data_IF_357568852482
#
_entry.id   IF_357568852482
#
_cell.length_a   1.000
_cell.length_b   1.000
_cell.length_c   1.000
_cell.angle_alpha   90.00
_cell.angle_beta   90.00
_cell.angle_gamma   90.00
#
_symmetry.space_group_name_H-M   'P 1'
#
loop_
_entity.id
_entity.type
_entity.pdbx_description
1 polymer ?
#
# COMPACT_ATOMS: atom_id res chain seq x y z
N UNK A 1 -8.53 5.36 14.56
CA UNK A 1 -9.63 5.49 15.47
C UNK A 1 -8.72 6.51 17.00
N UNK A 2 -7.50 5.92 17.10
CA UNK A 2 -6.71 7.13 17.78
C UNK A 2 -6.21 8.16 17.13
N UNK A 3 -6.08 8.77 16.17
CA UNK A 3 -6.11 10.05 15.74
C UNK A 3 -7.58 10.68 15.92
N UNK A 4 -8.61 10.18 15.36
CA UNK A 4 -10.14 10.81 15.58
C UNK A 4 -10.59 10.72 17.09
N UNK A 5 -9.48 10.38 18.25
CA UNK A 5 -10.25 10.74 19.77
C UNK A 5 -8.84 11.39 19.64
N UNK A 6 -7.98 12.34 19.79
CA UNK A 6 -6.96 12.82 19.61
C UNK A 6 -6.97 14.17 18.69
N UNK A 7 -7.09 14.38 17.76
CA UNK A 7 -7.27 15.53 17.24
C UNK A 7 -7.32 14.83 15.61
N UNK A 8 -7.09 15.91 14.05
CA UNK A 8 -7.12 16.00 12.82
C UNK A 8 -5.87 14.86 12.33
N UNK A 9 -4.72 14.86 12.82
CA UNK A 9 -3.23 14.92 12.03
C UNK A 9 -2.73 13.97 13.38
N UNK A 10 -1.92 12.35 12.69
CA UNK A 10 -0.59 11.81 13.63
C UNK A 10 -0.25 13.14 14.44
N UNK A 11 0.42 14.10 13.61
CA UNK A 11 1.20 14.99 14.85
C UNK A 11 0.82 15.38 16.22
N UNK A 12 -0.86 15.54 16.39
CA UNK A 12 -1.60 15.99 17.59
C UNK A 12 -1.18 15.25 18.65
N UNK A 13 -1.16 13.70 18.34
CA UNK A 13 0.07 12.84 19.60
C UNK A 13 1.15 13.41 20.18
N UNK A 14 1.67 14.27 19.89
CA UNK A 14 3.13 14.69 19.92
C UNK A 14 2.46 15.99 21.21
N UNK A 15 1.34 16.05 21.51
CA UNK A 15 0.87 16.70 22.92
C UNK A 15 0.90 15.81 24.01
N UNK A 16 1.07 14.74 23.68
CA UNK A 16 1.06 13.57 24.75
C UNK A 16 2.22 12.50 24.87
N UNK A 17 3.06 12.86 23.94
CA UNK A 17 4.60 12.33 23.89
C UNK A 17 5.67 13.56 23.55
N UNK A 18 6.86 13.02 24.00
CA UNK A 18 7.90 13.68 23.01
C UNK A 18 8.06 14.42 21.72
N UNK A 19 7.70 16.00 21.96
CA UNK A 19 7.05 16.77 20.46
C UNK A 19 8.42 16.39 19.82
N UNK A 20 9.51 16.11 19.66
CA UNK A 20 10.33 15.66 18.71
C UNK A 20 10.65 14.55 18.32
N UNK A 21 10.09 13.59 19.00
CA UNK A 21 9.80 12.01 18.62
C UNK A 21 8.80 11.41 17.90
N UNK A 22 7.64 11.99 18.12
CA UNK A 22 6.83 11.97 16.80
C UNK A 22 7.25 12.77 15.94
N UNK A 23 7.68 14.12 15.55
CA UNK A 23 7.94 14.49 14.43
C UNK A 23 9.14 13.61 13.34
N UNK A 24 10.06 12.93 14.84
CA UNK A 24 10.99 12.08 13.41
C UNK A 24 10.22 10.94 13.15
N UNK A 25 9.59 10.40 13.78
CA UNK A 25 8.44 9.07 13.69
C UNK A 25 7.53 9.51 12.25
N UNK A 26 6.70 10.41 12.45
CA UNK A 26 6.16 11.12 11.37
C UNK A 26 7.45 11.06 9.93
N UNK A 27 8.17 11.78 9.73
CA UNK A 27 9.07 12.03 8.86
C UNK A 27 9.81 11.01 8.49
N UNK A 28 10.12 9.75 9.11
CA UNK A 28 10.75 8.05 8.91
C UNK A 28 9.12 7.72 8.00
N UNK A 29 8.11 7.57 8.66
CA UNK A 29 7.25 6.95 8.10
C UNK A 29 6.79 7.33 6.69
N UNK A 30 6.52 9.06 6.70
CA UNK A 30 6.42 9.81 5.46
C UNK A 30 7.54 9.24 4.66
N UNK A 31 8.80 9.12 4.49
CA UNK A 31 9.99 8.71 3.73
C UNK A 31 9.71 7.53 3.66
N UNK A 32 9.65 6.36 4.50
CA UNK A 32 9.18 5.12 3.86
C UNK A 32 8.52 4.72 3.14
N UNK A 33 7.25 4.90 3.61
CA UNK A 33 5.76 5.26 2.65
C UNK A 33 5.38 5.58 1.29
N UNK A 34 6.56 6.94 1.43
CA UNK A 34 6.55 7.80 0.13
C UNK A 34 7.94 7.58 -0.74
N UNK A 35 8.86 8.53 -0.90
CA UNK A 35 9.78 8.02 -2.28
C UNK A 35 10.78 7.18 -1.87
N UNK A 36 10.55 5.97 -0.35
CA UNK A 36 11.95 5.54 -0.23
C UNK A 36 11.35 3.83 -0.81
N UNK A 37 10.40 3.52 -0.29
CA UNK A 37 10.00 1.75 -1.12
C UNK A 37 8.36 2.35 -1.47
N UNK A 38 7.37 2.65 -0.96
CA UNK A 38 6.26 1.94 -1.81
C UNK A 38 5.86 2.60 -3.00
N UNK A 39 5.88 4.07 -3.20
CA UNK A 39 6.15 4.74 -4.41
C UNK A 39 6.74 4.09 -5.05
N UNK A 40 8.19 3.95 -5.13
CA UNK A 40 9.25 2.77 -5.85
C UNK A 40 8.46 1.58 -6.62
N UNK A 41 7.81 1.06 -5.27
CA UNK A 41 7.00 -0.30 -5.43
C UNK A 41 6.05 -0.23 -6.21
N UNK A 42 5.24 0.75 -6.11
CA UNK A 42 3.77 0.68 -7.09
C UNK A 42 4.66 0.15 -8.63
N UNK A 43 5.96 1.22 -9.14
CA UNK A 43 5.93 1.45 -10.52
C UNK A 43 6.73 0.34 -10.78
N UNK A 44 7.29 -0.24 -10.49
CA UNK A 44 8.26 -1.47 -10.41
C UNK A 44 6.71 -2.64 -10.67
N UNK A 45 6.45 -2.78 -9.95
CA UNK A 45 5.09 -3.72 -9.87
C UNK A 45 4.43 -3.86 -11.04
N UNK A 46 4.04 -2.49 -11.42
CA UNK A 46 2.51 -2.14 -12.59
C UNK A 46 3.53 -2.74 -13.46
N UNK A 47 4.82 -2.28 -13.61
CA UNK A 47 5.87 -2.96 -14.81
C UNK A 47 6.15 -4.70 -14.77
N UNK A 48 5.94 -4.74 -13.57
CA UNK A 48 6.30 -6.46 -13.84
C UNK A 48 4.70 -7.54 -13.76
N UNK A 49 3.91 -6.20 -13.26
CA UNK A 49 2.78 -7.34 -13.31
C UNK A 49 2.14 -6.80 -14.85
N UNK A 50 1.77 -5.56 -15.01
CA UNK A 50 0.94 -4.90 -16.01
C UNK A 50 1.30 -5.02 -16.94
N UNK A 51 2.82 -4.68 -17.18
CA UNK A 51 3.31 -4.27 -19.17
C UNK A 51 4.36 -5.86 -19.41
N UNK A 52 5.12 -6.17 -18.34
CA UNK A 52 5.75 -7.20 -19.01
C UNK A 52 5.25 -8.40 -19.42
N UNK A 53 4.23 -9.13 -18.89
CA UNK A 53 3.64 -9.82 -19.41
C UNK A 53 2.98 -9.64 -20.95
N UNK A 54 2.26 -8.06 -21.34
CA UNK A 54 1.36 -8.15 -22.40
C UNK A 54 2.56 -7.27 -23.32
N UNK A 55 3.80 -7.03 -22.72
CA UNK A 55 4.89 -6.32 -23.59
C UNK A 55 5.93 -6.38 -23.64
N UNK A 56 6.90 -7.25 -23.67
CA UNK A 56 8.02 -8.08 -22.71
C UNK A 56 9.55 -7.20 -23.71
N UNK A 57 9.26 -6.77 -24.77
CA UNK A 57 10.03 -6.10 -25.85
C UNK A 57 10.30 -4.21 -25.03
N UNK A 58 9.00 -4.11 -24.06
CA UNK A 58 9.29 -3.08 -23.49
C UNK A 58 10.12 -2.20 -22.72
N UNK A 59 10.91 -1.53 -22.95
CA UNK A 59 11.87 -0.94 -21.91
C UNK A 59 11.14 -0.57 -20.89
N UNK A 60 12.20 -1.02 -19.97
CA UNK A 60 11.27 -0.70 -18.12
C UNK A 60 11.59 0.76 -17.78
N UNK A 61 12.89 1.03 -17.86
CA UNK A 61 13.27 2.95 -17.89
C UNK A 61 12.35 3.70 -18.77
N UNK A 62 11.66 3.47 -19.76
CA UNK A 62 10.86 4.29 -20.86
C UNK A 62 9.58 4.46 -19.57
N UNK A 63 8.92 2.60 -19.49
CA UNK A 63 7.93 2.89 -18.81
C UNK A 63 7.93 3.83 -17.45
N UNK A 64 8.83 3.07 -16.46
CA UNK A 64 9.23 4.06 -15.49
C UNK A 64 9.31 5.86 -15.15
N UNK A 65 9.65 5.86 -16.35
CA UNK A 65 9.79 7.65 -16.57
C UNK A 65 8.45 7.94 -17.01
N UNK A 66 7.27 7.92 -18.11
CA UNK A 66 6.12 7.95 -18.23
C UNK A 66 5.45 7.63 -16.98
N UNK A 67 5.84 6.68 -16.04
CA UNK A 67 4.97 6.27 -15.28
C UNK A 67 4.71 7.76 -14.21
N UNK A 68 5.90 8.57 -13.85
CA UNK A 68 6.23 9.42 -12.93
C UNK A 68 5.86 10.62 -13.42
N UNK A 69 6.07 10.94 -14.71
CA UNK A 69 5.62 11.89 -15.40
C UNK A 69 3.83 11.77 -15.51
N UNK A 70 3.23 10.78 -15.63
CA UNK A 70 1.82 10.88 -15.40
C UNK A 70 1.39 10.97 -13.67
N UNK A 71 2.13 10.41 -12.81
CA UNK A 71 1.89 10.63 -11.38
C UNK A 71 2.05 11.87 -10.61
N UNK A 72 2.75 12.64 -11.60
CA UNK A 72 3.45 13.99 -11.25
C UNK A 72 2.58 14.48 -11.43
N UNK A 73 2.15 14.95 -12.98
CA UNK A 73 1.01 15.83 -13.25
C UNK A 73 -0.46 15.14 -12.49
N UNK A 74 -0.67 14.27 -12.45
CA UNK A 74 -2.21 13.91 -11.83
C UNK A 74 -1.86 14.35 -10.45
N UNK A 75 -0.68 14.43 -9.62
CA UNK A 75 -0.36 14.80 -8.09
C UNK A 75 -0.65 16.49 -7.80
N UNK A 76 -0.12 17.48 -8.86
CA UNK A 76 0.28 18.45 -9.05
C UNK A 76 -1.05 19.42 -9.78
N UNK A 77 -1.53 18.57 -10.18
CA UNK A 77 -3.10 19.15 -10.60
C UNK A 77 -3.87 19.16 -9.52
N UNK A 78 -4.07 18.48 -8.36
CA UNK A 78 -4.92 18.50 -7.48
C UNK A 78 -6.49 17.80 -8.46
N UNK A 79 -6.24 17.03 -9.39
CA UNK A 79 -7.06 17.15 -10.85
C UNK A 79 -8.57 15.99 -9.64
N UNK A 80 -9.68 16.81 -10.11
CA UNK A 80 -10.78 16.04 -9.84
C UNK A 80 -11.31 14.30 -10.35
N UNK A 81 -10.01 14.32 -11.57
CA UNK A 81 -10.18 12.81 -12.70
C UNK A 81 -9.59 11.77 -11.66
N UNK A 82 -8.68 11.88 -10.65
CA UNK A 82 -7.87 10.98 -9.65
C UNK A 82 -8.94 10.79 -8.66
N UNK A 83 -9.88 11.60 -8.10
CA UNK A 83 -10.62 10.90 -7.14
C UNK A 83 -12.22 10.23 -8.06
N UNK A 84 -12.29 10.75 -9.53
CA UNK A 84 -13.20 9.45 -9.98
C UNK A 84 -12.54 8.46 -10.45
N UNK A 85 -11.25 8.51 -10.54
CA UNK A 85 -10.49 7.56 -11.09
C UNK A 85 -11.00 5.99 -9.98
N UNK A 86 -10.32 6.46 -9.06
CA UNK A 86 -10.30 5.77 -7.60
C UNK A 86 -11.53 5.25 -7.51
N UNK A 87 -12.81 6.42 -7.63
CA UNK A 87 -14.37 5.89 -7.14
C UNK A 87 -14.50 4.67 -8.08
N UNK A 88 -14.30 4.19 -9.46
CA UNK A 88 -14.72 3.49 -10.45
C UNK A 88 -13.62 1.87 -10.50
N UNK A 89 -12.39 2.61 -9.80
CA UNK A 89 -11.30 1.53 -10.02
C UNK A 89 -11.52 0.72 -8.89
N UNK A 90 -11.28 1.24 -7.40
CA UNK A 90 -11.61 0.55 -6.30
C UNK A 90 -12.80 -0.78 -6.61
N UNK A 91 -13.99 -0.62 -6.80
CA UNK A 91 -14.40 -1.57 -6.93
C UNK A 91 -14.63 -2.14 -7.67
N UNK A 92 -14.02 -2.14 -8.91
CA UNK A 92 -13.64 -2.81 -10.40
C UNK A 92 -11.97 -3.83 -9.41
N UNK A 93 -11.25 -3.40 -9.16
CA UNK A 93 -10.64 -4.25 -8.33
C UNK A 93 -10.69 -5.05 -7.05
N UNK A 94 -11.82 -4.71 -6.45
CA UNK A 94 -12.34 -5.77 -5.38
C UNK A 94 -13.24 -6.91 -5.97
N UNK A 95 -14.26 -6.30 -6.96
CA UNK A 95 -14.76 -7.72 -7.80
C UNK A 95 -13.52 -8.46 -8.46
N UNK A 96 -12.48 -7.80 -9.23
CA UNK A 96 -11.64 -8.94 -10.17
C UNK A 96 -10.55 -10.09 -8.68
N UNK A 97 -10.51 -9.35 -7.65
CA UNK A 97 -9.28 -9.92 -6.51
C UNK A 97 -10.85 -11.03 -5.95
N UNK A 98 -12.12 -10.65 -5.30
CA UNK A 98 -13.04 -11.67 -5.41
C UNK A 98 -13.33 -12.72 -6.17
N UNK A 99 -13.60 -12.57 -7.25
CA UNK A 99 -13.67 -13.56 -8.51
C UNK A 99 -12.55 -14.34 -8.61
N UNK A 100 -11.30 -13.82 -8.24
CA UNK A 100 -10.32 -14.70 -8.38
C UNK A 100 -10.00 -15.43 -7.52
N UNK A 101 -10.41 -14.72 -6.00
CA UNK A 101 -10.38 -15.92 -4.82
C UNK A 101 -11.63 -16.83 -4.73
N UNK A 102 -12.77 -16.74 -4.75
CA UNK A 102 -13.78 -17.43 -5.07
C UNK A 102 -13.83 -18.31 -5.80
N UNK A 103 -13.46 -18.31 -6.85
CA UNK A 103 -13.06 -19.34 -8.42
C UNK A 103 -11.53 -20.58 -7.40
N UNK A 104 -10.94 -19.71 -7.35
CA UNK A 104 -9.75 -20.18 -7.05
C UNK A 104 -9.48 -21.47 -5.82
N UNK A 105 -10.88 -20.79 -4.96
CA UNK A 105 -11.39 -21.90 -3.68
C UNK A 105 -12.21 -22.81 -4.18
N UNK A 106 -13.10 -22.79 -5.16
CA UNK A 106 -13.96 -23.76 -5.43
C UNK A 106 -13.33 -24.27 -6.58
N UNK A 107 -12.05 -24.14 -7.37
CA UNK A 107 -11.80 -25.27 -8.04
C UNK A 107 -9.93 -24.51 -7.80
N UNK A 108 -9.68 -25.17 -7.01
CA UNK A 108 -8.01 -25.33 -6.17
C UNK A 108 -7.22 -25.33 -7.86
N UNK A 109 -6.44 -24.87 -8.37
CA UNK A 109 -5.12 -25.67 -9.40
C UNK A 109 -4.49 -26.72 -8.86
N UNK A 110 -4.29 -26.88 -7.52
CA UNK A 110 -3.68 -28.05 -7.08
C UNK A 110 -3.51 -28.48 -6.04
N UNK A 111 -3.31 -29.62 -5.16
CA UNK A 111 -3.29 -29.68 -3.73
C UNK A 111 -2.58 -28.85 -2.99
N UNK A 112 -3.12 -28.80 -1.48
CA UNK A 112 -2.14 -27.91 -0.66
C UNK A 112 -0.42 -28.45 -0.65
N UNK A 113 0.45 -28.14 -0.67
CA UNK A 113 1.57 -28.69 -0.77
C UNK A 113 2.26 -28.40 0.87
N UNK A 114 2.94 -29.56 1.33
CA UNK A 114 3.61 -29.85 2.01
C UNK A 114 4.69 -28.94 2.23
N UNK A 115 4.96 -27.74 3.02
CA UNK A 115 6.56 -27.35 2.97
C UNK A 115 7.08 -27.81 4.25
N UNK A 116 8.46 -27.65 4.00
CA UNK A 116 9.61 -28.33 4.61
C UNK A 116 9.83 -27.63 6.36
N UNK A 117 8.99 -26.43 6.34
CA UNK A 117 9.11 -25.49 7.53
C UNK A 117 7.95 -25.88 9.00
N UNK A 118 8.83 -25.96 10.09
CA UNK A 118 7.89 -25.88 11.25
C UNK A 118 6.77 -24.95 10.93
N UNK A 119 5.62 -25.30 12.06
CA UNK A 119 4.53 -24.21 12.40
C UNK A 119 5.30 -22.72 12.87
N UNK A 120 6.24 -23.05 13.33
CA UNK A 120 6.92 -21.75 13.79
C UNK A 120 7.93 -21.01 13.14
N UNK A 121 8.46 -21.78 12.57
CA UNK A 121 9.08 -20.84 11.27
C UNK A 121 8.41 -20.41 10.52
N UNK A 122 7.17 -21.22 9.72
CA UNK A 122 6.26 -20.59 8.87
C UNK A 122 5.70 -19.23 9.82
N UNK A 123 5.03 -19.42 10.80
CA UNK A 123 4.70 -18.23 11.53
C UNK A 123 5.41 -16.83 11.77
N UNK A 124 6.71 -17.04 12.09
CA UNK A 124 7.65 -15.95 11.88
C UNK A 124 7.93 -15.17 10.71
N UNK A 125 8.40 -16.12 9.83
CA UNK A 125 8.33 -15.77 8.08
C UNK A 125 7.44 -15.34 7.82
N UNK A 126 5.61 -15.72 7.78
CA UNK A 126 4.82 -14.98 7.28
C UNK A 126 4.41 -13.78 8.27
N UNK A 127 4.84 -13.59 9.79
CA UNK A 127 4.64 -12.30 10.56
C UNK A 127 5.80 -11.21 9.56
N UNK A 128 6.64 -11.55 9.12
CA UNK A 128 7.41 -10.27 9.24
C UNK A 128 7.73 -9.89 7.67
N UNK A 129 6.83 -11.13 6.70
CA UNK A 129 6.12 -11.11 5.16
C UNK A 129 5.15 -9.76 5.86
N UNK A 130 4.05 -9.60 6.53
CA UNK A 130 3.25 -8.69 6.96
C UNK A 130 3.92 -7.51 7.00
N UNK A 131 4.96 -7.47 7.55
CA UNK A 131 5.14 -5.83 7.56
C UNK A 131 5.74 -5.46 6.18
N UNK A 132 5.61 -6.05 4.97
CA UNK A 132 5.91 -5.50 3.99
C UNK A 132 4.54 -4.64 3.57
N UNK A 133 3.48 -5.52 3.63
CA UNK A 133 2.16 -4.77 3.23
C UNK A 133 1.85 -3.54 3.51
N UNK A 134 2.93 -2.98 4.32
CA UNK A 134 2.99 -1.54 4.83
C UNK A 134 1.51 -0.93 5.71
N UNK A 135 0.38 -1.74 5.66
CA UNK A 135 -0.86 -1.34 5.86
C UNK A 135 -0.75 -0.25 7.46
N UNK A 136 -0.54 -0.92 8.45
CA UNK A 136 -0.21 -0.18 9.61
C UNK A 136 0.78 1.31 9.39
N UNK A 137 1.74 1.13 8.63
CA UNK A 137 2.15 2.70 8.25
C UNK A 137 1.61 3.55 7.29
N UNK A 138 0.79 2.72 6.64
CA UNK A 138 -0.10 3.66 5.55
C UNK A 138 -1.28 4.18 6.62
N UNK A 139 -2.38 3.34 7.30
CA UNK A 139 -2.96 3.57 8.55
C UNK A 139 -2.94 5.28 9.17
N UNK A 140 -1.47 5.02 9.33
CA UNK A 140 -0.95 6.51 10.33
C UNK A 140 -1.26 7.56 9.13
N UNK A 141 -0.55 7.67 8.23
CA UNK A 141 -0.87 8.70 7.02
C UNK A 141 -2.46 9.19 7.04
N UNK A 142 -3.37 8.16 6.29
CA UNK A 142 -4.35 8.59 5.63
C UNK A 142 -5.51 8.51 6.72
N UNK A 143 -5.27 8.43 7.97
CA UNK A 143 -5.86 8.81 9.21
C UNK A 143 -6.50 10.24 8.98
N UNK A 144 -5.59 11.43 9.12
CA UNK A 144 -5.78 12.78 8.40
C UNK A 144 -7.02 12.80 7.52
N UNK A 145 -6.85 12.19 5.97
CA UNK A 145 -7.31 12.20 5.21
C UNK A 145 -9.08 11.47 5.27
N UNK A 146 -8.70 10.38 6.02
CA UNK A 146 -10.13 9.38 6.82
C UNK A 146 -10.80 10.49 7.43
N UNK A 147 -10.60 11.10 8.25
CA UNK A 147 -11.18 12.02 9.41
C UNK A 147 -11.83 13.44 8.63
N UNK A 148 -10.77 13.91 7.97
CA UNK A 148 -11.46 14.64 6.81
C UNK A 148 -12.84 14.83 6.21
N UNK A 149 -12.86 13.49 5.80
CA UNK A 149 -13.35 13.27 4.76
C UNK A 149 -14.91 12.67 5.44
N UNK A 150 -14.78 12.56 6.51
CA UNK A 150 -15.71 12.19 7.80
C UNK A 150 -16.70 13.26 8.03
N UNK A 151 -15.80 14.64 8.57
CA UNK A 151 -16.33 15.78 8.41
C UNK A 151 -16.97 16.50 7.72
N UNK A 152 -16.56 16.13 6.40
CA UNK A 152 -17.05 17.06 5.28
C UNK A 152 -18.28 16.35 5.36
N UNK A 153 -18.47 15.03 5.39
CA UNK A 153 -19.70 14.15 5.56
C UNK A 153 -20.83 14.81 6.44
N UNK A 154 -20.18 15.36 7.09
CA UNK A 154 -21.15 16.09 8.29
C UNK A 154 -21.09 15.75 9.82
N UNK A 155 -20.36 14.80 9.79
CA UNK A 155 -19.95 13.89 11.31
C UNK A 155 -19.62 15.05 11.30
N UNK A 156 -19.64 15.98 12.83
CA UNK A 156 -18.54 17.28 13.21
C UNK A 156 -18.95 16.91 14.60
N UNK A 157 -19.55 15.97 16.07
CA UNK A 157 -19.44 15.55 17.10
C UNK A 157 -18.25 15.03 16.98
N UNK A 158 -17.42 14.62 18.13
CA UNK A 158 -16.32 13.66 18.36
C UNK A 158 -17.34 12.26 18.62
N UNK A 159 -17.92 12.17 19.31
CA UNK A 159 -18.67 10.48 19.52
C UNK A 159 -19.01 10.11 17.72
N UNK A 160 -19.87 10.67 17.12
CA UNK A 160 -19.79 10.46 15.58
C UNK A 160 -18.90 10.30 14.97
N UNK A 161 -17.83 11.23 14.79
CA UNK A 161 -16.24 11.07 14.09
C UNK A 161 -15.87 9.73 15.02
N UNK A 162 -15.72 9.17 15.88
CA UNK A 162 -15.14 8.36 16.38
C UNK A 162 -16.07 6.72 16.09
N UNK A 163 -17.13 7.18 15.78
CA UNK A 163 -18.20 5.94 16.05
C UNK A 163 -18.40 5.72 14.31
N UNK A 164 -18.05 6.79 13.46
CA UNK A 164 -18.14 6.46 11.87
C UNK A 164 -16.67 5.57 11.49
N UNK A 165 -15.73 6.53 12.12
CA UNK A 165 -14.39 5.81 12.36
C UNK A 165 -14.39 4.42 12.22
N UNK A 166 -14.33 4.01 13.18
CA UNK A 166 -14.41 2.78 13.81
C UNK A 166 -15.21 1.25 13.24
N UNK A 167 -16.53 1.72 12.60
CA UNK A 167 -17.77 1.07 11.90
C UNK A 167 -16.97 1.19 10.27
N UNK A 168 -16.42 1.93 9.85
CA UNK A 168 -15.95 2.02 8.69
C UNK A 168 -14.55 1.40 8.35
N UNK A 169 -13.57 1.52 9.55
CA UNK A 169 -12.13 0.56 10.10
C UNK A 169 -12.88 -0.82 10.30
N UNK A 170 -13.45 -0.88 10.86
CA UNK A 170 -14.28 -3.02 11.27
C UNK A 170 -14.59 -3.25 9.94
N UNK A 171 -15.10 -2.69 8.87
CA UNK A 171 -15.60 -2.98 7.87
C UNK A 171 -14.17 -3.09 6.98
N UNK A 172 -13.12 -2.33 6.45
CA UNK A 172 -11.84 -2.28 5.61
C UNK A 172 -10.82 -3.63 6.57
N UNK A 173 -11.15 -3.97 7.70
CA UNK A 173 -10.54 -4.64 8.02
C UNK A 173 -11.05 -6.44 7.78
N UNK A 174 -12.13 -6.64 7.34
CA UNK A 174 -12.75 -7.73 7.33
C UNK A 174 -12.52 -7.99 5.87
N UNK A 175 -12.64 -6.72 5.03
CA UNK A 175 -12.52 -6.86 3.60
C UNK A 175 -10.88 -7.61 3.17
N UNK A 176 -9.87 -6.79 4.23
CA UNK A 176 -8.36 -6.75 4.06
C UNK A 176 -7.63 -8.43 4.49
N UNK A 177 -8.81 -8.96 5.53
CA UNK A 177 -8.96 -10.27 6.13
C UNK A 177 -9.29 -11.45 5.04
N UNK A 178 -10.45 -10.72 4.26
CA UNK A 178 -11.12 -12.09 3.55
C UNK A 178 -10.04 -11.92 2.13
N UNK A 179 -9.42 -10.89 1.57
CA UNK A 179 -8.41 -10.42 0.50
C UNK A 179 -7.16 -11.46 0.59
N UNK A 180 -6.57 -10.90 1.59
CA UNK A 180 -5.36 -11.44 2.26
C UNK A 180 -5.45 -12.84 2.44
N UNK A 181 -6.18 -13.46 3.62
CA UNK A 181 -6.13 -14.63 3.67
C UNK A 181 -7.07 -15.45 2.15
N UNK A 182 -7.68 -15.11 1.36
CA UNK A 182 -8.05 -15.86 -0.11
C UNK A 182 -7.08 -15.83 -0.75
N UNK A 183 -5.79 -14.65 -1.02
CA UNK A 183 -4.77 -14.65 -1.39
C UNK A 183 -3.69 -15.86 -1.08
N UNK A 184 -3.46 -16.30 0.52
CA UNK A 184 -2.91 -16.94 1.13
C UNK A 184 -3.10 -17.97 0.74
N UNK A 185 -4.62 -18.49 0.88
CA UNK A 185 -4.70 -20.22 0.33
C UNK A 185 -4.50 -20.26 -0.83
N UNK A 186 -4.85 -19.54 -1.86
CA UNK A 186 -4.11 -19.41 -3.29
C UNK A 186 -2.88 -19.69 -3.66
N UNK A 187 -2.21 -18.89 -2.64
CA UNK A 187 -0.65 -19.59 -2.96
C UNK A 187 -0.19 -20.54 -2.42
N UNK A 188 -0.90 -20.81 -1.48
CA UNK A 188 -0.82 -22.44 -0.69
C UNK A 188 -1.19 -23.51 -1.53
N UNK A 189 -2.30 -23.33 -2.26
CA UNK A 189 -3.00 -24.74 -3.37
C UNK A 189 -2.06 -24.35 -5.05
N UNK A 190 -1.44 -23.29 -4.98
CA UNK A 190 -0.44 -23.59 -6.45
C UNK A 190 1.04 -24.03 -6.41
N UNK A 191 0.73 -25.11 -7.31
CA UNK A 191 2.08 -26.05 -7.26
C UNK A 191 2.95 -24.85 -8.04
N UNK A 192 4.34 -24.33 -7.48
CA UNK A 192 5.01 -23.29 -8.29
C UNK A 192 6.68 -24.05 -8.00
N UNK A 193 7.09 -24.34 -8.60
CA UNK A 193 8.70 -24.46 -8.59
C UNK A 193 9.16 -23.28 -8.11
N UNK A 194 9.57 -23.62 -6.40
CA UNK A 194 10.11 -22.55 -5.89
C UNK A 194 11.68 -22.55 -6.16
N UNK A 195 12.29 -21.93 -6.87
CA UNK A 195 13.51 -21.94 -6.98
C UNK A 195 14.16 -20.95 -6.57
N UNK A 196 15.41 -20.38 -6.31
CA UNK A 196 15.90 -19.00 -5.61
C UNK A 196 16.11 -17.83 -6.50
N UNK A 197 15.39 -18.16 -8.00
CA UNK A 197 14.98 -17.22 -8.39
C UNK A 197 13.65 -16.84 -9.04
N UNK A 198 12.60 -16.80 -8.27
CA UNK A 198 11.12 -16.75 -8.70
C UNK A 198 10.63 -15.24 -8.02
N UNK A 199 10.26 -14.49 -8.93
CA UNK A 199 9.93 -13.19 -8.51
C UNK A 199 8.65 -13.28 -7.97
N UNK A 200 8.02 -12.64 -6.24
CA UNK A 200 6.57 -12.79 -5.90
C UNK A 200 5.56 -12.17 -7.12
N UNK A 201 6.28 -11.47 -8.05
CA UNK A 201 5.16 -11.02 -8.95
C UNK A 201 4.49 -11.93 -10.12
N UNK A 202 5.53 -12.89 -10.12
CA UNK A 202 5.64 -13.90 -11.18
C UNK A 202 4.69 -14.63 -10.46
N UNK A 203 4.69 -15.30 -9.80
CA UNK A 203 3.79 -15.97 -8.36
C UNK A 203 2.38 -15.46 -8.92
N UNK A 204 1.96 -14.64 -8.44
CA UNK A 204 0.85 -13.72 -9.21
C UNK A 204 0.19 -13.91 -10.19
N UNK A 205 0.97 -13.60 -11.31
CA UNK A 205 0.43 -13.83 -12.39
C UNK A 205 0.20 -15.25 -12.80
N UNK A 206 1.28 -16.20 -12.29
CA UNK A 206 1.21 -17.77 -12.29
C UNK A 206 -0.65 -18.09 -12.16
N UNK A 207 -0.76 -17.71 -10.49
CA UNK A 207 -1.86 -18.17 -9.84
C UNK A 207 -3.31 -17.37 -11.03
N UNK A 208 -3.17 -16.26 -10.52
CA UNK A 208 -4.03 -15.36 -12.06
C UNK A 208 -4.81 -16.56 -13.54
N UNK A 209 -3.30 -16.88 -14.23
CA UNK A 209 -3.24 -17.94 -15.40
C UNK A 209 -3.84 -19.11 -14.92
N UNK A 210 -3.46 -19.86 -14.07
CA UNK A 210 -4.33 -21.01 -13.70
C UNK A 210 -5.99 -20.98 -13.24
N UNK A 211 -6.04 -19.99 -12.45
CA UNK A 211 -7.58 -19.95 -12.01
C UNK A 211 -8.43 -19.14 -13.16
N UNK A 212 -8.14 -18.15 -13.89
CA UNK A 212 -8.91 -17.31 -14.78
C UNK A 212 -8.33 -17.31 -16.51
N UNK A 213 -7.21 -17.89 -16.34
CA UNK A 213 -6.61 -18.56 -17.66
C UNK A 213 -6.36 -17.20 -18.52
N UNK A 214 -5.86 -17.22 -19.39
CA UNK A 214 -5.49 -15.78 -20.70
C UNK A 214 -6.22 -14.47 -19.90
N UNK A 215 -7.42 -14.39 -20.20
CA UNK A 215 -7.78 -13.31 -20.28
C UNK A 215 -7.88 -12.62 -18.39
N UNK A 216 -8.54 -13.25 -17.69
CA UNK A 216 -8.05 -13.30 -15.81
C UNK A 216 -6.88 -12.54 -15.82
N UNK A 217 -5.60 -13.15 -16.17
CA UNK A 217 -4.41 -12.18 -16.55
C UNK A 217 -4.39 -11.08 -16.71
N UNK A 218 -4.78 -10.68 -17.84
CA UNK A 218 -4.83 -9.42 -18.12
C UNK A 218 -6.17 -8.36 -17.23
N UNK A 219 -6.75 -8.94 -17.09
CA UNK A 219 -8.04 -7.95 -16.44
C UNK A 219 -7.30 -8.02 -14.89
N UNK A 220 -6.41 -8.87 -14.23
CA UNK A 220 -5.97 -8.62 -12.80
C UNK A 220 -4.57 -7.83 -12.75
N UNK A 221 -3.79 -8.10 -14.04
CA UNK A 221 -2.73 -7.10 -14.68
C UNK A 221 -2.98 -5.78 -14.76
N UNK A 222 -4.20 -5.41 -15.07
CA UNK A 222 -4.72 -4.04 -15.62
C UNK A 222 -5.37 -3.17 -14.00
N UNK A 223 -5.71 -4.61 -13.26
CA UNK A 223 -6.85 -3.97 -12.12
C UNK A 223 -5.22 -3.63 -11.47
N UNK A 224 -4.27 -4.27 -10.97
CA UNK A 224 -3.17 -3.78 -10.58
C UNK A 224 -2.65 -3.05 -10.74
N UNK A 225 -2.31 -2.40 -12.45
CA UNK A 225 -1.87 -1.24 -12.44
C UNK A 225 -2.30 -0.05 -12.25
N UNK A 226 -3.28 -0.40 -12.37
CA UNK A 226 -3.96 1.22 -11.88
C UNK A 226 -4.26 1.43 -10.31
N UNK A 227 -4.41 0.33 -9.66
CA UNK A 227 -4.81 0.39 -8.24
C UNK A 227 -3.20 1.00 -7.77
N UNK A 228 -1.78 0.48 -8.10
CA UNK A 228 -0.42 0.54 -8.20
C UNK A 228 -0.13 2.26 -8.56
N UNK A 229 -0.84 2.73 -9.91
CA UNK A 229 -0.32 4.32 -10.25
C UNK A 229 -1.55 5.29 -9.51
N UNK A 230 -3.26 4.69 -8.98
CA UNK A 230 -4.04 5.82 -8.18
C UNK A 230 -2.96 5.59 -6.55
N UNK A 231 -2.66 4.62 -5.98
CA UNK A 231 -1.97 4.35 -4.75
C UNK A 231 -0.60 5.58 -5.09
N UNK A 232 -0.07 5.17 -5.97
CA UNK A 232 1.45 6.93 -6.36
C UNK A 232 0.84 7.63 -6.25
N UNK A 233 -0.20 8.25 -6.86
CA UNK A 233 -0.94 9.43 -6.99
C UNK A 233 -1.00 10.21 -5.38
N UNK A 234 -1.61 9.48 -4.63
CA UNK A 234 -1.93 9.40 -3.51
C UNK A 234 -1.31 9.71 -2.66
N UNK A 235 -0.50 9.07 -2.18
CA UNK A 235 0.84 8.50 -1.59
C UNK A 235 1.70 10.01 -2.21
N UNK A 236 2.43 10.57 -3.43
CA UNK A 236 2.93 11.78 -3.88
C UNK A 236 2.40 13.13 -3.27
N UNK A 237 0.93 12.76 -3.36
CA UNK A 237 0.17 14.03 -2.86
C UNK A 237 -0.01 13.93 -1.21
N UNK A 238 -0.09 13.47 -0.86
CA UNK A 238 0.53 12.88 1.34
C UNK A 238 1.85 13.37 1.61
N UNK A 239 2.75 12.96 1.07
CA UNK A 239 4.19 13.80 0.79
C UNK A 239 4.33 15.18 0.56
N UNK A 240 3.95 15.58 -0.81
CA UNK A 240 3.66 16.69 -0.96
C UNK A 240 3.11 17.69 0.50
N UNK A 241 1.84 16.96 0.53
CA UNK A 241 1.52 18.05 1.85
C UNK A 241 1.93 18.27 3.23
N UNK A 242 2.20 16.99 3.72
CA UNK A 242 3.36 17.18 4.85
C UNK A 242 4.53 17.92 4.83
N UNK A 243 4.84 18.04 3.83
CA UNK A 243 6.50 18.98 3.48
C UNK A 243 5.94 20.13 3.37
N UNK A 244 4.89 20.64 3.05
CA UNK A 244 4.26 21.91 2.81
C UNK A 244 3.90 22.21 4.41
N UNK A 245 3.01 21.44 4.97
CA UNK A 245 2.80 21.42 6.39
C UNK A 245 4.02 21.84 7.45
N UNK A 246 4.65 20.67 7.20
CA UNK A 246 5.80 20.37 8.30
C UNK A 246 6.69 21.62 8.20
N UNK A 247 7.10 22.43 7.42
CA UNK A 247 8.04 23.24 6.77
C UNK A 247 7.84 24.76 7.12
N UNK A 248 5.97 24.91 7.13
CA UNK A 248 5.64 25.63 7.17
C UNK A 248 5.35 27.13 6.33
N UNK A 249 5.42 26.07 5.21
CA UNK A 249 5.05 26.49 3.64
C UNK A 249 6.34 26.98 3.00
N UNK A 250 7.84 26.70 3.66
CA UNK A 250 8.67 27.11 3.20
C UNK A 250 9.02 26.24 2.08
N UNK A 251 8.56 24.89 2.22
CA UNK A 251 8.70 23.91 0.97
C UNK A 251 7.40 23.75 0.12
N UNK A 252 7.13 24.27 -1.04
CA UNK A 252 5.81 24.24 -1.62
C UNK A 252 5.42 23.00 -1.46
N UNK A 253 4.03 22.41 -1.53
CA UNK A 253 3.43 21.51 -2.06
C UNK A 253 3.94 20.82 -3.17
N UNK A 254 3.80 21.74 -4.66
CA UNK A 254 4.69 21.14 -6.32
C UNK A 254 6.28 20.77 -5.81
N UNK A 255 6.94 20.91 -5.11
CA UNK A 255 8.42 21.14 -5.19
C UNK A 255 8.56 19.82 -3.94
N UNK A 256 7.71 19.10 -2.71
CA UNK A 256 7.60 18.45 -2.41
C UNK A 256 7.00 17.40 -3.48
N UNK A 257 6.05 17.26 -4.01
CA UNK A 257 5.76 15.99 -4.88
C UNK A 257 6.59 15.70 -5.63
N UNK A 258 7.05 16.73 -6.27
CA UNK A 258 8.57 16.43 -7.25
C UNK A 258 9.57 15.85 -7.24
N UNK A 259 9.87 16.87 -6.05
CA UNK A 259 11.54 15.96 -5.01
C UNK A 259 11.20 13.97 -4.96
N UNK A 260 9.94 13.69 -4.63
CA UNK A 260 9.26 12.57 -3.80
C UNK A 260 9.28 11.85 -5.49
N UNK A 261 8.61 12.49 -6.48
CA UNK A 261 8.43 12.01 -7.65
C UNK A 261 9.46 10.98 -7.95
N UNK A 262 10.87 12.29 -8.07
CA UNK A 262 12.23 11.97 -9.02
C UNK A 262 12.92 10.97 -8.34
N UNK A 263 13.03 11.10 -6.52
CA UNK A 263 13.80 10.28 -5.64
C UNK A 263 13.44 8.63 -6.61
N UNK A 264 11.93 8.49 -6.16
CA UNK A 264 11.14 7.20 -6.31
C UNK A 264 11.29 7.19 -7.70
N UNK A 265 11.18 7.82 -9.01
CA UNK A 265 12.23 7.22 -10.46
C UNK A 265 13.26 6.68 -10.09
N UNK A 266 14.12 7.35 -9.57
CA UNK A 266 15.28 6.74 -9.65
C UNK A 266 15.40 5.35 -8.72
N UNK A 267 14.63 5.17 -8.01
CA UNK A 267 14.92 3.85 -6.94
C UNK A 267 13.82 2.77 -7.60
N UNK A 268 13.11 2.71 -8.63
CA UNK A 268 12.25 2.34 -9.24
C UNK A 268 12.78 1.54 -10.34
N UNK A 269 13.80 2.21 -10.79
CA UNK A 269 14.51 1.09 -11.41
C UNK A 269 14.69 -0.59 -11.42
N UNK A 270 15.28 -0.26 -9.68
CA UNK A 270 15.51 -1.80 -9.57
C UNK A 270 13.92 -2.81 -9.60
N UNK A 271 14.50 -3.95 -9.42
CA UNK A 271 13.43 -4.88 -9.15
C UNK A 271 12.31 -4.67 -7.86
N UNK A 272 11.05 -5.12 -7.63
CA UNK A 272 10.08 -5.35 -6.64
C UNK A 272 10.93 -5.99 -5.64
N UNK A 273 11.32 -7.03 -6.02
CA UNK A 273 12.23 -7.97 -4.87
C UNK A 273 13.61 -7.37 -3.91
N UNK A 274 14.40 -6.31 -4.76
CA UNK A 274 15.37 -5.76 -4.38
C UNK A 274 14.42 -4.28 -3.71
N UNK A 275 13.43 -3.93 -3.91
CA UNK A 275 13.18 -2.82 -3.32
C UNK A 275 12.61 -3.52 -2.28
N UNK A 276 12.10 -4.13 -2.26
CA UNK A 276 11.20 -5.48 -0.31
C UNK A 276 12.58 -5.61 0.15
N UNK A 277 13.60 -6.14 -0.05
CA UNK A 277 15.05 -6.63 0.65
C UNK A 277 15.65 -5.48 1.37
N UNK A 278 15.30 -4.53 0.73
CA UNK A 278 16.34 -2.97 1.53
C UNK A 278 14.87 -2.26 2.44
N UNK A 279 13.65 -2.72 2.30
CA UNK A 279 12.57 -2.20 2.92
C UNK A 279 12.49 -2.66 3.87
N UNK A 280 12.92 -4.48 3.91
CA UNK A 280 12.51 -4.97 4.87
C UNK A 280 12.85 -4.89 6.52
N UNK A 281 14.67 -3.81 6.23
CA UNK A 281 15.45 -3.06 7.27
C UNK A 281 15.06 -1.84 7.96
N UNK A 282 14.14 -1.36 7.14
CA UNK A 282 13.69 0.12 7.83
C UNK A 282 12.82 -0.44 8.36
N UNK A 283 11.67 -1.72 7.53
CA UNK A 283 10.23 -1.77 8.03
C UNK A 283 10.43 -2.37 9.84
N UNK A 284 11.37 -2.79 10.28
CA UNK A 284 11.86 -4.14 11.14
C UNK A 284 12.28 -2.89 12.24
N UNK A 285 12.39 -1.75 11.88
CA UNK A 285 13.05 -0.51 12.88
C UNK A 285 11.73 -0.17 12.90
N UNK A 286 10.91 0.17 12.41
CA UNK A 286 10.04 1.08 12.20
C UNK A 286 8.60 0.78 12.65
N UNK A 287 7.95 -0.90 12.15
CA UNK A 287 6.79 -1.13 12.72
C UNK A 287 6.80 -1.29 14.18
N UNK A 288 7.72 -2.23 14.66
CA UNK A 288 7.87 -1.89 16.54
C UNK A 288 7.50 -0.41 17.24
N UNK A 289 8.24 0.44 16.90
CA UNK A 289 8.17 1.72 17.13
C UNK A 289 6.50 2.44 17.15
N UNK A 290 6.16 2.46 16.31
CA UNK A 290 5.14 2.93 16.13
C UNK A 290 3.69 1.78 16.47
N UNK A 291 3.76 0.56 16.14
CA UNK A 291 2.68 -0.16 17.22
C UNK A 291 2.84 -0.37 18.51
N UNK A 292 3.72 0.25 18.67
CA UNK A 292 4.23 0.29 20.39
C UNK A 292 3.06 1.88 20.76
N UNK A 293 4.08 2.66 20.27
CA UNK A 293 2.73 4.20 20.09
C UNK A 293 1.61 3.87 20.20
N UNK A 294 1.22 3.16 19.18
CA UNK A 294 -0.63 3.26 18.84
C UNK A 294 -1.27 2.57 20.00
N UNK A 295 -0.12 1.71 20.22
CA UNK A 295 -1.05 0.54 21.53
C UNK A 295 -1.22 1.35 22.78
N UNK A 296 0.03 2.34 22.88
CA UNK A 296 0.30 2.74 24.29
C UNK A 296 -0.81 4.11 24.49
N UNK A 297 -1.14 4.61 23.18
CA UNK A 297 -2.26 6.24 23.14
C UNK A 297 -3.57 5.37 23.13
N UNK A 298 -3.69 4.43 22.67
CA UNK A 298 -5.15 3.62 22.16
C UNK A 298 -5.30 3.18 23.78
N UNK A 299 -4.94 2.73 24.45
CA UNK A 299 -4.78 2.11 26.05
C UNK A 299 -4.61 2.32 27.24
N UNK A 300 -3.85 3.71 27.35
CA UNK A 300 -3.49 4.08 28.49
C UNK A 300 -3.77 5.65 28.69
N UNK A 301 -3.99 6.39 27.25
CA UNK A 301 -5.33 7.74 27.38
C UNK A 301 -6.47 7.29 26.72
#
# INVERSE_FOLDING_TARGET
LMVAKTGTHFTDLGKKTHPWLIKILTLLVILCIGPLVAIPRTAATTFEVGIRPLLPAFPKVWFIVLFFAVVTVLSISKSKIVSIIGRFLTPFLLIVLVVLIVLGVCFPPDSITSTAFTATESFSLGFLEGYQTMDLLASVIFAGIVIAAVIDSGYTSRNERVSVTFAAGMLSTLCLLFIYGGLIYLGATTDYPLTDSVQRTELLLHISHSVLGKWGTITVALAIGFACLTTAIALTSAVGLFFEEVTHQRIPYKVGAIACTLISLVLSINTVDNIINYAIYILLFIYPIVSTLIITVLFFD
#
